data_IF_381925703945
#
_entry.id   IF_381925703945
#
_cell.length_a   1.000
_cell.length_b   1.000
_cell.length_c   1.000
_cell.angle_alpha   90.00
_cell.angle_beta   90.00
_cell.angle_gamma   90.00
#
_symmetry.space_group_name_H-M   'P 1'
#
loop_
_entity.id
_entity.type
_entity.pdbx_description
1 polymer ?
#
# COMPACT_ATOMS: atom_id res chain seq x y z
N UNK A 1 -75.53 31.59 -37.75
CA UNK A 1 -76.45 32.04 -36.59
C UNK A 1 -76.14 31.60 -35.00
N UNK A 2 -76.43 32.79 -34.48
CA UNK A 2 -75.73 33.12 -33.32
C UNK A 2 -76.35 32.29 -31.88
N UNK A 3 -75.75 32.77 -30.82
CA UNK A 3 -76.49 31.97 -29.25
C UNK A 3 -75.31 31.07 -28.67
N UNK A 4 -74.33 31.10 -28.01
CA UNK A 4 -74.06 32.22 -26.95
C UNK A 4 -74.86 31.59 -25.48
N UNK A 5 -73.76 31.64 -24.58
CA UNK A 5 -73.96 31.33 -23.27
C UNK A 5 -74.42 29.92 -22.72
N UNK A 6 -73.73 29.34 -21.35
CA UNK A 6 -73.27 29.89 -20.26
C UNK A 6 -72.08 28.66 -19.88
N UNK A 7 -71.31 29.73 -19.03
CA UNK A 7 -70.43 29.69 -17.74
C UNK A 7 -70.89 28.35 -17.12
N UNK A 8 -70.08 27.40 -16.30
CA UNK A 8 -68.93 27.36 -15.41
C UNK A 8 -68.26 25.71 -15.09
N UNK A 9 -67.15 25.63 -14.97
CA UNK A 9 -65.73 25.86 -14.95
C UNK A 9 -65.10 25.49 -14.23
N UNK A 10 -64.47 24.30 -13.75
CA UNK A 10 -63.64 24.06 -12.58
C UNK A 10 -61.78 23.76 -13.83
N UNK A 11 -60.77 22.89 -12.70
CA UNK A 11 -59.58 23.00 -13.41
C UNK A 11 -58.28 21.96 -13.16
N UNK A 12 -57.41 21.77 -13.80
CA UNK A 12 -56.29 20.59 -14.11
C UNK A 12 -56.82 18.82 -13.58
N UNK A 13 -56.17 18.11 -14.52
CA UNK A 13 -54.62 18.41 -14.49
C UNK A 13 -54.33 17.16 -15.61
N UNK A 14 -53.04 17.13 -15.81
CA UNK A 14 -52.43 16.08 -17.05
C UNK A 14 -51.62 14.79 -16.11
N UNK A 15 -52.08 13.59 -16.29
CA UNK A 15 -50.89 12.56 -15.49
C UNK A 15 -49.98 12.13 -16.48
N UNK A 16 -49.05 12.62 -15.25
CA UNK A 16 -47.51 12.44 -15.13
C UNK A 16 -47.16 11.42 -15.18
N UNK A 17 -46.82 9.92 -15.44
CA UNK A 17 -46.65 8.62 -14.84
C UNK A 17 -45.36 8.35 -15.16
N UNK A 18 -44.78 9.22 -15.67
CA UNK A 18 -42.97 8.81 -16.12
C UNK A 18 -42.56 9.20 -15.26
N UNK A 19 -41.90 8.79 -13.49
CA UNK A 19 -41.51 8.19 -12.20
C UNK A 19 -40.48 7.89 -12.16
N UNK A 20 -39.10 8.37 -12.41
CA UNK A 20 -38.26 7.86 -12.56
C UNK A 20 -37.80 6.71 -11.25
N UNK A 21 -37.39 5.76 -11.52
CA UNK A 21 -37.06 4.57 -10.93
C UNK A 21 -35.74 4.67 -10.22
N UNK A 22 -35.42 5.80 -9.55
CA UNK A 22 -34.24 6.13 -8.56
C UNK A 22 -33.64 4.78 -7.75
N UNK A 23 -32.99 4.14 -8.26
CA UNK A 23 -32.31 3.21 -7.79
C UNK A 23 -31.89 3.51 -6.22
N UNK A 24 -32.81 2.78 -4.87
CA UNK A 24 -32.32 2.82 -3.81
C UNK A 24 -31.29 2.43 -2.90
N UNK A 25 -30.74 2.78 -3.08
CA UNK A 25 -29.42 2.41 -1.90
C UNK A 25 -29.80 1.52 -0.99
N UNK A 26 -28.89 0.24 -1.44
CA UNK A 26 -29.13 -1.25 0.29
C UNK A 26 -29.00 -0.24 1.12
N UNK A 27 -29.77 -1.10 1.79
CA UNK A 27 -29.76 -0.72 3.45
C UNK A 27 -28.63 -0.93 4.16
N UNK A 28 -27.69 -1.92 3.92
CA UNK A 28 -26.64 -2.67 3.88
C UNK A 28 -25.61 -3.06 2.86
N UNK A 29 -24.40 -2.86 2.80
CA UNK A 29 -23.00 -3.40 1.85
C UNK A 29 -23.20 -4.82 2.16
N UNK A 30 -23.81 -5.88 1.07
CA UNK A 30 -23.38 -7.24 1.25
C UNK A 30 -22.42 -7.87 1.27
N UNK A 31 -21.57 -8.06 2.18
CA UNK A 31 -20.54 -8.77 2.27
C UNK A 31 -20.65 -10.69 2.09
N UNK A 32 -19.90 -11.36 1.05
CA UNK A 32 -19.94 -12.87 1.29
C UNK A 32 -19.96 -13.21 2.45
N UNK A 33 -20.24 -13.94 3.49
CA UNK A 33 -20.19 -14.53 4.37
C UNK A 33 -19.92 -16.39 4.72
N UNK A 34 -19.31 -16.70 5.28
CA UNK A 34 -18.62 -18.01 5.66
C UNK A 34 -19.43 -18.71 6.99
N UNK A 35 -19.99 -17.24 7.86
CA UNK A 35 -20.77 -17.99 8.97
C UNK A 35 -20.03 -17.56 10.28
N UNK A 36 -19.13 -17.72 10.07
CA UNK A 36 -17.79 -17.59 11.40
C UNK A 36 -17.03 -16.31 11.85
N UNK A 37 -17.33 -15.13 11.48
CA UNK A 37 -16.33 -14.22 11.63
C UNK A 37 -17.42 -12.71 12.10
N UNK A 38 -17.40 -12.69 13.12
CA UNK A 38 -18.13 -10.73 13.84
C UNK A 38 -16.81 -10.33 13.33
N UNK A 39 -17.12 -9.35 12.75
CA UNK A 39 -16.23 -8.61 12.21
C UNK A 39 -17.35 -6.93 11.63
N UNK A 40 -18.54 -6.77 12.05
CA UNK A 40 -19.66 -5.77 11.65
C UNK A 40 -19.30 -5.04 12.74
N UNK A 41 -18.94 -3.42 12.86
CA UNK A 41 -18.74 -2.62 13.34
C UNK A 41 -19.89 -1.99 13.77
N UNK A 42 -20.71 -1.59 15.54
CA UNK A 42 -21.42 -0.92 15.05
C UNK A 42 -20.72 0.91 15.01
N UNK A 43 -21.39 1.12 14.18
CA UNK A 43 -20.73 2.33 14.51
C UNK A 43 -20.86 3.29 15.28
N UNK A 44 -21.68 3.31 16.48
CA UNK A 44 -21.75 4.41 17.42
C UNK A 44 -20.49 3.86 18.64
N UNK A 45 -19.80 2.71 18.68
CA UNK A 45 -18.97 2.22 19.03
C UNK A 45 -17.54 2.75 18.76
N UNK A 46 -17.34 3.44 17.29
CA UNK A 46 -16.18 4.27 16.82
C UNK A 46 -16.35 5.70 17.89
N UNK A 47 -15.05 6.17 18.15
CA UNK A 47 -14.88 7.49 18.40
C UNK A 47 -14.30 7.94 17.25
N UNK A 48 -14.28 8.87 16.41
CA UNK A 48 -13.35 9.79 15.40
C UNK A 48 -12.23 10.98 16.20
N UNK A 49 -11.44 10.92 15.61
CA UNK A 49 -10.82 12.19 16.20
C UNK A 49 -9.94 12.78 14.70
N UNK A 50 -8.62 13.04 14.59
CA UNK A 50 -8.31 13.88 13.73
C UNK A 50 -8.21 13.64 12.19
N UNK A 51 -8.64 14.51 11.24
CA UNK A 51 -8.45 13.55 9.55
C UNK A 51 -6.77 13.41 9.22
N UNK A 52 -6.72 12.27 8.91
CA UNK A 52 -5.37 11.51 8.44
C UNK A 52 -4.64 12.04 7.12
N UNK A 53 -5.73 12.10 6.46
CA UNK A 53 -5.86 11.95 5.11
C UNK A 53 -7.19 12.24 4.11
N UNK A 54 -6.81 12.37 3.00
CA UNK A 54 -7.90 12.23 1.81
C UNK A 54 -6.93 11.41 0.80
N UNK A 55 -8.09 10.50 0.20
CA UNK A 55 -7.62 9.40 -0.97
C UNK A 55 -8.90 9.74 -1.84
N UNK A 56 -8.63 9.16 -2.65
CA UNK A 56 -9.88 8.95 -3.66
C UNK A 56 -10.91 7.77 -3.56
N UNK A 57 -10.60 6.90 -2.92
CA UNK A 57 -11.53 6.28 -2.34
C UNK A 57 -12.22 6.59 -0.86
N UNK A 58 -12.02 7.77 -0.07
CA UNK A 58 -12.74 8.05 0.82
C UNK A 58 -11.61 8.92 1.67
N UNK A 59 -11.78 9.24 2.93
CA UNK A 59 -11.06 10.09 3.75
C UNK A 59 -10.71 9.30 4.95
N UNK A 60 -9.18 9.34 5.50
CA UNK A 60 -8.80 8.38 6.09
C UNK A 60 -9.04 9.50 8.16
N UNK A 61 -9.42 9.00 8.90
CA UNK A 61 -9.41 9.53 10.20
C UNK A 61 -8.69 8.54 11.00
N UNK A 62 -7.93 9.40 12.15
CA UNK A 62 -7.28 8.87 13.71
C UNK A 62 -8.85 8.64 14.17
N UNK A 63 -9.03 7.62 15.00
CA UNK A 63 -10.26 7.41 16.13
C UNK A 63 -9.97 6.32 17.04
N UNK A 64 -10.96 6.10 17.86
CA UNK A 64 -10.37 4.63 19.05
C UNK A 64 -11.70 3.71 18.84
N UNK A 65 -11.79 2.81 18.97
CA UNK A 65 -12.64 1.44 18.92
C UNK A 65 -12.34 0.41 20.02
N UNK A 66 -13.43 0.26 20.78
CA UNK A 66 -12.88 -0.50 22.45
C UNK A 66 -11.72 -0.02 23.07
N UNK A 67 -11.05 1.01 22.96
CA UNK A 67 -9.98 1.78 23.83
C UNK A 67 -8.61 1.89 22.97
N UNK A 68 -8.88 0.70 21.82
CA UNK A 68 -7.39 0.62 21.20
C UNK A 68 -7.34 1.62 19.64
N UNK A 69 -6.42 2.60 19.61
CA UNK A 69 -6.73 3.54 18.26
C UNK A 69 -6.27 2.81 16.94
N UNK A 70 -7.31 3.18 16.50
CA UNK A 70 -7.71 2.80 15.04
C UNK A 70 -7.34 3.88 13.96
N UNK A 71 -7.28 3.35 12.57
CA UNK A 71 -7.85 4.33 11.52
C UNK A 71 -9.11 3.40 11.00
N UNK A 72 -9.65 4.74 10.59
CA UNK A 72 -10.50 4.78 9.98
C UNK A 72 -11.12 5.48 8.33
N UNK A 73 -10.83 4.55 7.86
CA UNK A 73 -11.01 4.97 6.13
C UNK A 73 -12.84 4.92 5.55
N UNK A 74 -13.31 6.36 5.67
CA UNK A 74 -14.98 6.47 5.67
C UNK A 74 -14.95 6.70 3.85
N UNK A 75 -16.17 5.79 3.35
CA UNK A 75 -16.40 6.24 1.94
C UNK A 75 -17.27 7.06 1.87
N UNK A 76 -16.35 8.38 0.55
CA UNK A 76 -17.55 9.21 0.38
C UNK A 76 -18.65 9.25 -0.05
N UNK A 77 -19.70 9.92 0.79
CA UNK A 77 -21.07 9.31 0.19
C UNK A 77 -21.37 10.24 -1.22
N UNK A 78 -21.00 11.32 -1.40
CA UNK A 78 -20.66 11.99 -3.09
C UNK A 78 -20.22 11.48 -4.00
N UNK A 79 -19.59 9.95 -4.20
CA UNK A 79 -18.81 8.91 -5.11
C UNK A 79 -19.28 7.61 -4.63
N UNK A 80 -20.32 6.94 -4.03
CA UNK A 80 -21.27 5.86 -3.63
C UNK A 80 -21.65 5.45 -5.23
N UNK A 81 -21.00 5.24 -6.16
CA UNK A 81 -21.74 4.23 -7.12
C UNK A 81 -21.71 2.57 -6.93
N UNK A 82 -22.49 1.77 -7.29
CA UNK A 82 -22.91 0.53 -7.19
C UNK A 82 -20.95 -0.18 -7.65
N UNK A 83 -20.14 0.11 -8.23
CA UNK A 83 -19.21 -0.50 -8.67
C UNK A 83 -17.93 -0.08 -7.27
N UNK A 84 -18.21 1.30 -6.55
CA UNK A 84 -17.27 1.54 -5.05
C UNK A 84 -17.78 0.80 -4.44
N UNK A 85 -19.24 0.47 -4.19
CA UNK A 85 -19.46 -0.51 -2.82
C UNK A 85 -19.52 -2.23 -3.28
N UNK A 86 -19.08 -2.50 -4.53
CA UNK A 86 -18.77 -3.53 -4.94
C UNK A 86 -16.99 -3.91 -4.61
N UNK A 87 -16.34 -2.35 -5.05
CA UNK A 87 -15.10 -2.31 -4.44
C UNK A 87 -14.69 -2.70 -2.97
N UNK A 88 -15.45 -1.72 -2.47
CA UNK A 88 -15.45 -1.66 -1.12
C UNK A 88 -16.11 -2.72 -0.18
N UNK A 89 -16.84 -4.23 -0.59
CA UNK A 89 -17.08 -5.42 -0.37
C UNK A 89 -16.41 -6.02 -0.38
N UNK A 90 -15.29 -5.99 -1.72
CA UNK A 90 -14.42 -6.68 -2.50
C UNK A 90 -13.07 -6.80 -1.09
N UNK A 91 -12.81 -5.45 -0.74
CA UNK A 91 -11.87 -5.39 -0.01
C UNK A 91 -12.08 -5.75 1.77
N UNK A 92 -13.07 -5.46 1.98
CA UNK A 92 -13.85 -5.88 3.30
C UNK A 92 -13.56 -7.40 3.14
N UNK A 93 -13.74 -8.09 2.45
CA UNK A 93 -13.89 -10.06 2.36
C UNK A 93 -12.37 -10.42 2.06
N UNK A 94 -11.46 -9.04 1.58
CA UNK A 94 -10.13 -10.01 0.93
C UNK A 94 -9.28 -9.71 2.61
N UNK A 95 -9.98 -8.24 3.10
CA UNK A 95 -9.02 -7.91 4.43
C UNK A 95 -9.54 -9.07 5.77
N UNK A 96 -10.42 -9.10 5.91
CA UNK A 96 -10.77 -10.07 7.17
C UNK A 96 -10.45 -12.14 6.94
N UNK A 97 -9.72 -11.95 5.86
CA UNK A 97 -8.60 -13.20 5.75
C UNK A 97 -7.42 -13.23 6.02
N UNK A 98 -7.19 -11.84 6.19
CA UNK A 98 -5.92 -11.66 6.03
C UNK A 98 -5.34 -11.59 7.54
N UNK A 99 -4.05 -11.98 8.22
CA UNK A 99 -3.00 -11.52 9.45
C UNK A 99 -2.17 -12.40 9.51
N UNK A 100 -1.17 -11.24 9.07
CA UNK A 100 0.39 -11.54 9.43
C UNK A 100 0.84 -10.17 10.09
N UNK A 101 1.95 -10.37 11.00
CA UNK A 101 2.75 -9.28 11.48
C UNK A 101 2.77 -8.53 10.38
N UNK A 102 3.58 -8.72 9.11
CA UNK A 102 3.67 -7.16 8.18
C UNK A 102 2.38 -7.24 7.22
N UNK A 103 1.49 -7.18 7.44
CA UNK A 103 0.25 -7.02 6.93
C UNK A 103 -0.22 -6.46 7.57
N UNK A 104 -1.08 -5.09 7.39
CA UNK A 104 -1.99 -3.93 8.42
C UNK A 104 -3.60 -4.95 9.04
N UNK A 105 -3.42 -5.20 10.13
CA UNK A 105 -4.75 -5.82 10.13
C UNK A 105 -6.10 -5.09 10.09
N UNK A 106 -6.89 -6.18 9.60
CA UNK A 106 -8.16 -5.50 9.63
C UNK A 106 -8.91 -5.75 11.18
N UNK A 107 -9.66 -4.65 11.86
CA UNK A 107 -10.26 -4.97 12.96
C UNK A 107 -12.07 -4.90 12.71
N UNK A 108 -11.89 -4.44 11.62
CA UNK A 108 -13.60 -4.59 11.41
C UNK A 108 -14.37 -3.44 10.27
N UNK A 109 -15.41 -3.73 9.61
CA UNK A 109 -15.78 -2.54 9.34
C UNK A 109 -17.63 -2.01 9.21
N UNK A 110 -17.82 -1.19 8.74
CA UNK A 110 -19.60 -0.82 9.07
C UNK A 110 -20.01 -0.67 7.66
N UNK A 111 -21.12 -1.39 7.16
CA UNK A 111 -21.68 -1.57 5.85
C UNK A 111 -22.98 -0.91 5.85
N UNK A 112 -23.63 -0.34 6.63
CA UNK A 112 -24.44 0.85 6.98
C UNK A 112 -24.49 2.35 6.33
N UNK A 113 -25.09 2.40 5.81
CA UNK A 113 -25.67 4.57 5.70
C UNK A 113 -25.91 4.98 6.84
N UNK A 114 -25.22 6.12 7.10
CA UNK A 114 -24.77 7.41 6.08
C UNK A 114 -23.24 6.83 5.35
N UNK A 115 -22.10 5.96 5.99
CA UNK A 115 -21.12 6.39 6.51
C UNK A 115 -20.43 4.74 6.80
N UNK A 116 -19.99 4.03 5.65
CA UNK A 116 -19.49 2.89 4.95
C UNK A 116 -17.76 3.47 5.47
N UNK A 117 -17.76 2.30 6.76
CA UNK A 117 -16.26 2.33 6.71
C UNK A 117 -15.28 0.96 6.94
N UNK A 118 -13.76 1.57 6.70
CA UNK A 118 -12.84 0.01 7.23
C UNK A 118 -12.21 0.35 8.28
N UNK A 119 -12.21 -0.41 9.61
CA UNK A 119 -11.53 -0.09 10.16
C UNK A 119 -10.06 -0.90 10.69
N UNK A 120 -8.87 -0.36 10.90
CA UNK A 120 -7.64 -1.36 10.73
C UNK A 120 -6.81 -0.63 12.12
N UNK A 121 -5.97 -1.30 12.59
CA UNK A 121 -4.84 -0.79 13.44
C UNK A 121 -4.30 0.71 13.07
N UNK A 122 -3.79 1.55 13.53
CA UNK A 122 -3.58 2.42 13.40
C UNK A 122 -1.85 2.78 13.40
N UNK A 123 -1.33 2.91 12.12
CA UNK A 123 0.05 3.04 11.88
C UNK A 123 0.98 4.48 12.18
N UNK A 124 1.43 4.23 14.01
CA UNK A 124 1.19 5.81 14.49
C UNK A 124 2.43 6.77 13.55
N UNK A 125 3.62 6.17 12.69
CA UNK A 125 4.68 7.09 12.18
C UNK A 125 4.09 6.92 10.76
N UNK A 126 2.94 6.69 9.90
CA UNK A 126 2.08 7.26 8.44
C UNK A 126 2.94 5.73 7.64
N UNK A 127 3.07 6.84 6.35
CA UNK A 127 3.66 5.61 5.27
C UNK A 127 5.24 6.36 5.18
N UNK A 128 5.69 5.35 4.75
CA UNK A 128 7.30 5.25 4.66
C UNK A 128 7.37 6.13 2.99
N UNK A 129 6.59 6.85 2.72
CA UNK A 129 6.62 7.51 1.75
C UNK A 129 6.84 9.46 2.37
N UNK A 130 6.09 9.33 3.22
CA UNK A 130 6.24 10.48 3.94
C UNK A 130 7.63 10.69 4.76
N UNK A 131 7.96 9.29 5.81
CA UNK A 131 9.58 9.44 5.99
C UNK A 131 10.58 9.82 5.45
N UNK A 132 10.41 9.36 3.97
CA UNK A 132 11.60 9.61 3.36
C UNK A 132 11.69 11.35 2.57
N UNK A 133 10.20 11.54 2.08
CA UNK A 133 10.26 12.80 1.11
C UNK A 133 10.01 13.87 2.05
N UNK A 134 9.15 13.64 3.28
CA UNK A 134 8.38 15.01 4.08
C UNK A 134 9.27 15.09 5.09
N UNK A 135 9.44 14.13 5.80
CA UNK A 135 10.33 14.34 7.43
C UNK A 135 12.23 14.01 7.07
N UNK A 136 11.86 13.58 5.85
CA UNK A 136 13.59 13.45 5.27
C UNK A 136 14.35 12.50 6.11
N UNK A 137 13.50 11.58 6.13
CA UNK A 137 14.49 10.48 7.10
C UNK A 137 15.60 9.15 6.76
N UNK A 138 16.19 8.74 7.43
CA UNK A 138 17.02 7.91 7.12
C UNK A 138 17.30 6.49 7.65
N UNK A 139 17.44 5.62 6.46
CA UNK A 139 17.60 4.30 7.01
C UNK A 139 18.95 4.19 6.55
N UNK A 140 19.22 3.58 8.01
CA UNK A 140 20.65 3.07 7.28
C UNK A 140 20.89 1.93 7.21
N UNK A 141 22.25 1.18 6.60
CA UNK A 141 21.76 -0.47 5.92
C UNK A 141 20.90 -1.18 6.97
N UNK A 142 21.48 -1.73 8.04
CA UNK A 142 20.92 -2.45 8.96
C UNK A 142 19.48 -2.20 9.11
N UNK A 143 19.02 -1.01 9.51
CA UNK A 143 17.51 -0.56 9.20
C UNK A 143 16.87 -0.75 7.82
N UNK A 144 17.42 -0.22 7.15
CA UNK A 144 16.48 -0.42 5.38
C UNK A 144 16.60 -1.90 5.43
N UNK A 145 17.96 -2.49 5.69
CA UNK A 145 17.35 -4.24 5.49
C UNK A 145 16.05 -5.14 6.32
N UNK A 146 15.85 -4.63 7.81
CA UNK A 146 14.74 -4.55 8.57
C UNK A 146 13.38 -4.25 7.56
N UNK A 147 13.54 -3.26 7.01
CA UNK A 147 12.18 -2.86 6.44
C UNK A 147 12.00 -3.97 5.74
N UNK A 148 13.17 -4.00 4.58
CA UNK A 148 13.00 -4.71 3.72
C UNK A 148 12.70 -6.16 3.65
N UNK A 149 13.06 -7.38 4.93
CA UNK A 149 12.60 -8.03 5.11
C UNK A 149 11.50 -7.99 6.03
N UNK A 150 10.72 -6.80 6.51
CA UNK A 150 9.41 -7.22 6.88
C UNK A 150 8.24 -6.65 5.78
N UNK A 151 8.48 -5.87 4.86
CA UNK A 151 7.53 -5.90 3.21
C UNK A 151 7.87 -7.26 2.66
N UNK A 152 8.97 -8.06 2.41
CA UNK A 152 9.13 -9.18 1.74
C UNK A 152 8.20 -10.43 2.19
N UNK A 153 8.44 -10.45 3.79
CA UNK A 153 7.29 -11.23 4.34
C UNK A 153 5.64 -11.27 4.22
N UNK A 154 5.47 -9.52 4.30
CA UNK A 154 4.04 -9.31 4.36
C UNK A 154 3.65 -9.75 2.50
N UNK A 155 4.58 -9.02 1.94
CA UNK A 155 4.13 -9.62 0.64
C UNK A 155 4.30 -11.25 -0.07
N UNK A 156 5.05 -12.19 0.70
CA UNK A 156 5.09 -13.63 0.60
C UNK A 156 3.68 -14.42 1.43
N UNK A 157 3.45 -13.68 2.24
CA UNK A 157 1.80 -14.05 2.70
C UNK A 157 1.51 -13.99 1.84
N UNK A 158 0.98 -12.32 1.35
CA UNK A 158 -0.19 -12.03 0.69
C UNK A 158 -0.29 -13.18 -0.97
N UNK A 159 0.84 -13.22 -1.03
CA UNK A 159 1.31 -13.88 -2.45
C UNK A 159 0.72 -15.53 -2.18
N UNK A 160 0.91 -16.34 -0.83
CA UNK A 160 0.90 -17.60 -0.32
C UNK A 160 -1.12 -17.77 -0.49
N UNK A 161 -1.28 -16.56 -0.18
CA UNK A 161 -2.81 -16.34 0.01
C UNK A 161 -3.64 -16.26 -1.34
N UNK A 162 -2.66 -16.13 -2.45
CA UNK A 162 -3.09 -15.96 -3.70
C UNK A 162 -3.78 -14.50 -4.45
N UNK A 163 -2.93 -13.64 -3.53
CA UNK A 163 -3.52 -12.15 -3.22
C UNK A 163 -2.51 -11.37 -4.11
N UNK A 164 -2.64 -10.64 -5.19
CA UNK A 164 -1.80 -10.21 -5.85
C UNK A 164 -2.11 -8.38 -5.71
N UNK A 165 -0.83 -7.64 -4.79
CA UNK A 165 -1.32 -6.30 -4.72
C UNK A 165 -1.49 -4.76 -5.53
N UNK A 166 -0.81 -5.26 -6.64
CA UNK A 166 -0.87 -4.15 -7.78
C UNK A 166 -0.47 -3.03 -7.80
N UNK A 167 -0.32 -1.95 -6.70
CA UNK A 167 -0.12 -1.05 -6.19
C UNK A 167 0.97 -1.34 -5.02
N UNK A 168 1.91 -1.71 -4.81
CA UNK A 168 3.26 -1.83 -4.33
C UNK A 168 4.21 -0.66 -4.41
N UNK A 169 4.02 0.43 -3.27
CA UNK A 169 5.00 1.72 -3.25
C UNK A 169 5.19 1.64 -1.79
N UNK A 170 6.32 2.78 -1.66
CA UNK A 170 6.46 2.79 -0.06
C UNK A 170 5.52 4.09 0.35
N UNK A 171 4.41 4.69 -0.07
CA UNK A 171 3.31 5.14 0.35
C UNK A 171 2.24 4.27 1.04
N UNK A 172 2.33 2.89 0.39
CA UNK A 172 1.27 2.02 0.90
C UNK A 172 2.15 0.69 1.59
N UNK A 173 3.58 1.18 2.29
CA UNK A 173 3.87 0.68 3.48
C UNK A 173 4.22 1.23 4.61
N UNK A 174 3.28 1.17 5.57
CA UNK A 174 3.05 2.00 6.95
C UNK A 174 4.12 1.23 8.01
N UNK A 175 4.26 2.40 9.06
CA UNK A 175 5.48 1.98 9.94
C UNK A 175 4.58 2.40 11.44
N UNK A 176 4.87 1.27 12.54
CA UNK A 176 4.27 1.53 13.75
C UNK A 176 5.34 2.07 14.56
N UNK A 177 4.97 2.69 15.90
CA UNK A 177 5.65 3.13 16.97
C UNK A 177 6.93 2.21 17.08
N UNK A 178 7.31 0.85 16.86
CA UNK A 178 8.16 -0.02 17.49
C UNK A 178 8.89 -0.26 15.88
N UNK A 179 8.80 0.89 14.61
CA UNK A 179 9.40 0.56 13.88
C UNK A 179 9.56 -0.77 12.80
N UNK A 180 8.26 -1.54 13.12
CA UNK A 180 7.72 -2.48 11.97
C UNK A 180 6.92 -1.98 11.05
N UNK A 181 7.45 -2.34 9.90
CA UNK A 181 6.77 -2.20 8.65
C UNK A 181 5.67 -3.12 8.12
N UNK A 182 4.28 -2.63 7.58
CA UNK A 182 3.62 -3.44 7.47
C UNK A 182 2.80 -2.87 5.99
N UNK A 183 1.94 -3.77 5.37
CA UNK A 183 1.82 -3.67 3.74
C UNK A 183 0.67 -3.17 4.14
N UNK A 184 -0.29 -2.43 3.30
CA UNK A 184 -1.52 -1.55 3.74
C UNK A 184 -2.10 -1.46 2.30
N UNK A 185 -3.16 -1.35 1.63
CA UNK A 185 -3.98 -1.01 0.89
C UNK A 185 -4.15 -2.13 -0.33
N UNK A 186 -3.93 -3.40 0.38
CA UNK A 186 -4.02 -4.59 -0.33
C UNK A 186 -5.31 -5.14 -1.55
N UNK A 187 -6.49 -5.08 -0.37
CA UNK A 187 -7.52 -5.21 -0.91
C UNK A 187 -8.23 -4.66 -1.97
N UNK A 188 -7.88 -3.64 -2.24
CA UNK A 188 -7.71 -2.81 -3.93
C UNK A 188 -7.16 -3.49 -5.50
N UNK A 189 -7.32 -4.80 -4.67
CA UNK A 189 -6.73 -5.63 -6.08
C UNK A 189 -7.50 -5.41 -7.36
N UNK A 190 -7.42 -3.83 -8.17
CA UNK A 190 -8.04 -3.54 -9.14
C UNK A 190 -8.85 -4.32 -9.95
N UNK A 191 -10.47 -4.83 -9.71
CA UNK A 191 -10.99 -5.20 -11.08
C UNK A 191 -11.72 -4.27 -11.86
N UNK A 192 -10.55 -3.77 -12.87
CA UNK A 192 -10.46 -2.65 -13.87
C UNK A 192 -9.81 -3.15 -14.80
N UNK A 193 -10.19 -4.03 -15.34
CA UNK A 193 -10.02 -4.78 -17.18
C UNK A 193 -10.81 -4.22 -18.09
N UNK A 194 -11.99 -4.11 -17.42
CA UNK A 194 -13.27 -3.99 -18.47
C UNK A 194 -13.48 -2.63 -19.09
N UNK A 195 -12.93 -1.36 -18.56
CA UNK A 195 -12.82 -0.51 -18.73
C UNK A 195 -11.27 0.37 -19.74
N UNK A 196 -11.10 0.57 -21.00
CA UNK A 196 -10.06 0.62 -21.39
C UNK A 196 -9.73 2.48 -21.76
N UNK A 197 -10.39 2.83 -20.34
CA UNK A 197 -10.05 4.39 -20.47
C UNK A 197 -8.89 4.70 -19.38
N UNK A 198 -7.90 5.10 -19.36
CA UNK A 198 -6.61 5.26 -18.75
C UNK A 198 -7.54 6.26 -17.25
N UNK A 199 -8.04 5.85 -16.58
CA UNK A 199 -8.46 6.34 -15.10
C UNK A 199 -7.50 6.16 -13.90
N UNK A 200 -6.28 5.06 -14.23
CA UNK A 200 -5.20 4.72 -13.20
C UNK A 200 -4.84 6.45 -12.61
N UNK A 201 -4.81 6.30 -11.23
CA UNK A 201 -4.06 7.77 -10.92
C UNK A 201 -2.57 7.82 -11.28
N UNK A 202 -2.40 9.08 -12.14
CA UNK A 202 -1.29 9.50 -12.78
C UNK A 202 0.39 8.98 -12.03
N UNK A 203 0.30 9.13 -10.52
CA UNK A 203 0.95 8.53 -9.47
C UNK A 203 2.12 7.57 -9.61
N UNK A 204 1.00 6.47 -9.31
CA UNK A 204 1.52 5.43 -9.42
C UNK A 204 2.36 4.76 -10.48
N UNK A 205 2.26 5.26 -12.18
CA UNK A 205 3.49 4.57 -13.28
C UNK A 205 5.17 4.32 -12.77
N UNK A 206 5.49 5.28 -11.84
CA UNK A 206 6.68 4.84 -11.56
C UNK A 206 7.25 3.64 -10.85
N UNK A 207 6.30 3.00 -10.24
CA UNK A 207 6.79 1.93 -9.92
C UNK A 207 6.06 0.79 -10.57
N UNK A 208 5.29 0.68 -11.26
CA UNK A 208 4.71 -0.78 -12.06
C UNK A 208 5.23 -1.17 -13.07
N UNK A 209 5.39 -2.62 -12.81
CA UNK A 209 5.55 -3.68 -14.09
C UNK A 209 5.57 -3.45 -15.14
N UNK A 210 6.03 -3.36 -16.49
CA UNK A 210 5.96 -2.94 -17.68
C UNK A 210 4.75 -3.91 -18.11
N UNK A 211 4.66 -5.70 -17.97
CA UNK A 211 3.54 -6.17 -18.37
C UNK A 211 2.18 -5.50 -17.91
N UNK A 212 2.04 -4.70 -16.82
CA UNK A 212 1.24 -4.26 -16.01
C UNK A 212 0.68 -2.62 -17.09
N UNK A 213 1.87 -2.11 -17.28
CA UNK A 213 1.46 -1.01 -17.99
C UNK A 213 1.15 -0.92 -19.77
N UNK A 214 2.00 -1.92 -20.07
CA UNK A 214 1.72 -2.93 -21.09
C UNK A 214 -0.15 -3.40 -21.26
N UNK A 215 -0.72 -3.76 -20.23
CA UNK A 215 -1.80 -4.51 -20.51
C UNK A 215 -2.03 -5.96 -20.60
N UNK A 216 -0.85 -6.52 -20.78
CA UNK A 216 -0.92 -8.59 -20.79
C UNK A 216 -1.22 -8.82 -19.48
N UNK A 217 -1.26 -10.11 -19.48
CA UNK A 217 -1.91 -10.85 -18.89
C UNK A 217 -0.63 -11.10 -17.68
N UNK A 218 -0.60 -11.09 -16.34
CA UNK A 218 0.55 -10.88 -15.54
C UNK A 218 0.09 -11.67 -14.08
N UNK A 219 1.04 -11.69 -13.67
CA UNK A 219 1.12 -12.65 -12.16
C UNK A 219 1.38 -12.12 -10.81
N UNK A 220 1.64 -12.55 -9.62
CA UNK A 220 2.22 -12.14 -8.88
C UNK A 220 3.80 -11.45 -8.70
N UNK A 221 4.43 -11.57 -9.73
CA UNK A 221 5.72 -10.98 -10.16
C UNK A 221 5.95 -9.54 -10.77
N UNK A 222 4.92 -9.04 -11.00
CA UNK A 222 4.40 -7.62 -11.05
C UNK A 222 4.70 -7.02 -9.65
N UNK A 223 4.32 -7.48 -8.50
CA UNK A 223 4.39 -7.32 -7.22
C UNK A 223 6.32 -7.06 -6.80
N UNK A 224 7.15 -8.24 -7.54
CA UNK A 224 8.07 -8.04 -7.02
C UNK A 224 8.75 -7.02 -7.80
N UNK A 225 8.72 -6.52 -9.32
CA UNK A 225 9.24 -5.59 -9.86
C UNK A 225 9.09 -4.23 -9.23
N UNK A 226 7.68 -4.06 -8.95
CA UNK A 226 7.12 -2.89 -7.70
C UNK A 226 8.15 -2.71 -6.23
N UNK A 227 7.68 -3.89 -5.74
CA UNK A 227 9.40 -4.32 -4.77
C UNK A 227 10.22 -3.90 -4.86
N UNK A 228 11.09 -4.22 -5.84
CA UNK A 228 12.50 -3.93 -6.88
C UNK A 228 12.70 -2.33 -6.64
N UNK A 229 11.68 -1.40 -7.60
CA UNK A 229 11.46 0.31 -7.34
C UNK A 229 11.33 0.37 -6.00
N UNK A 230 10.21 0.25 -5.06
CA UNK A 230 10.03 0.37 -3.67
C UNK A 230 11.83 0.49 -2.94
N UNK A 231 12.33 -1.00 -2.96
CA UNK A 231 13.50 -0.91 -2.63
C UNK A 231 14.70 -0.37 -2.86
N UNK A 232 14.97 0.61 -4.49
CA UNK A 232 15.69 1.37 -4.63
C UNK A 232 15.53 3.21 -4.06
N UNK A 233 14.02 3.30 -3.97
CA UNK A 233 13.86 4.64 -3.06
C UNK A 233 13.75 4.21 -1.59
N UNK A 234 13.48 2.99 -1.36
CA UNK A 234 14.56 3.01 0.50
C UNK A 234 15.67 3.52 0.88
N UNK A 235 16.35 3.08 -0.50
CA UNK A 235 18.17 3.04 -0.22
C UNK A 235 18.77 4.38 -0.96
N UNK A 236 17.81 4.99 -2.04
CA UNK A 236 18.64 6.05 -2.11
C UNK A 236 17.44 7.61 -1.63
N UNK A 237 16.65 6.99 -0.91
CA UNK A 237 15.59 8.78 -0.66
C UNK A 237 15.42 9.68 -1.77
N UNK A 238 15.56 9.50 -3.17
CA UNK A 238 14.85 10.05 -4.06
C UNK A 238 13.56 8.94 -5.27
N UNK A 239 12.22 9.92 -5.38
CA UNK A 239 11.85 9.64 -6.27
C UNK A 239 11.93 8.91 -7.36
N UNK A 240 11.48 7.70 -7.48
CA UNK A 240 11.70 7.04 -8.77
C UNK A 240 11.68 7.67 -10.25
N UNK A 241 12.70 8.03 -10.77
CA UNK A 241 12.68 8.60 -12.16
C UNK A 241 12.38 9.93 -12.10
N UNK A 242 12.75 10.76 -10.82
CA UNK A 242 12.15 12.03 -10.66
C UNK A 242 12.57 13.13 -11.28
N UNK A 243 13.61 13.09 -12.62
CA UNK A 243 13.42 13.52 -14.27
C UNK A 243 12.61 13.29 -15.03
N UNK A 244 11.24 12.62 -15.05
CA UNK A 244 10.73 12.11 -15.77
C UNK A 244 9.00 12.51 -15.19
N UNK A 245 7.77 13.07 -16.19
CA UNK A 245 6.67 12.67 -15.42
C UNK A 245 6.44 11.25 -15.16
N UNK A 246 5.42 10.63 -14.74
CA UNK A 246 5.18 9.53 -14.43
C UNK A 246 5.09 8.56 -15.26
N UNK A 247 3.86 9.22 -16.67
CA UNK A 247 3.72 8.68 -17.47
C UNK A 247 4.98 8.18 -18.30
N UNK A 248 6.02 9.61 -18.66
CA UNK A 248 7.26 9.01 -19.56
C UNK A 248 7.97 8.08 -18.47
N UNK A 249 8.40 8.26 -17.50
CA UNK A 249 8.95 7.00 -16.56
C UNK A 249 7.88 5.61 -16.79
N UNK A 250 6.74 5.49 -17.21
CA UNK A 250 6.09 4.15 -17.91
C UNK A 250 6.37 3.72 -19.26
N UNK A 251 6.47 5.23 -20.08
CA UNK A 251 7.08 4.48 -21.42
C UNK A 251 8.44 4.34 -21.44
N UNK A 252 8.87 5.11 -21.03
CA UNK A 252 10.38 4.81 -20.80
C UNK A 252 11.03 2.92 -20.37
N UNK A 253 9.95 2.90 -19.09
CA UNK A 253 9.74 1.14 -18.44
C UNK A 253 10.12 0.57 -19.77
N UNK A 254 8.90 0.26 -20.26
CA UNK A 254 8.39 -0.39 -21.30
C UNK A 254 9.01 -0.30 -22.62
N UNK A 255 9.48 0.72 -23.37
CA UNK A 255 10.10 0.71 -24.41
C UNK A 255 11.81 0.74 -24.83
N UNK A 256 12.57 0.95 -23.68
CA UNK A 256 14.06 0.95 -23.63
C UNK A 256 14.21 0.43 -22.06
N UNK A 257 13.21 -0.63 -21.65
CA UNK A 257 13.93 -0.78 -20.42
C UNK A 257 14.51 0.12 -19.21
N UNK A 258 13.94 1.16 -19.29
CA UNK A 258 14.65 2.14 -18.79
C UNK A 258 14.61 1.93 -16.64
N UNK A 259 15.45 1.53 -15.88
CA UNK A 259 15.38 1.18 -14.47
C UNK A 259 16.14 2.78 -14.00
N UNK A 260 15.97 2.80 -12.44
CA UNK A 260 16.63 3.79 -11.79
C UNK A 260 18.25 3.20 -11.55
N UNK A 261 19.05 4.51 -11.40
CA UNK A 261 20.89 3.96 -11.32
C UNK A 261 20.27 3.51 -10.14
N UNK A 262 21.49 2.39 -9.84
CA UNK A 262 22.14 2.00 -8.48
C UNK A 262 23.66 3.01 -7.56
N UNK A 263 23.55 3.48 -6.85
CA UNK A 263 24.49 3.71 -6.28
C UNK A 263 25.51 3.34 -6.16
N UNK A 264 27.19 3.63 -6.60
CA UNK A 264 27.91 2.75 -6.52
C UNK A 264 28.75 2.28 -5.66
N UNK A 265 28.40 2.46 -4.34
CA UNK A 265 28.27 2.38 -2.83
C UNK A 265 27.39 1.39 -2.37
N UNK A 266 26.13 1.19 -2.98
CA UNK A 266 25.06 0.13 -2.54
C UNK A 266 26.31 -1.51 -2.13
N UNK A 267 25.20 -2.16 -1.93
CA UNK A 267 26.21 -3.55 -1.23
C UNK A 267 26.12 -4.32 -2.30
N UNK A 268 27.29 -4.60 -3.10
CA UNK A 268 26.99 -5.86 -4.19
C UNK A 268 25.73 -7.00 -4.37
N UNK A 269 25.58 -7.46 -3.34
CA UNK A 269 24.49 -8.40 -3.15
C UNK A 269 23.13 -7.60 -3.08
N UNK A 270 22.71 -6.52 -3.06
CA UNK A 270 21.65 -5.69 -2.50
C UNK A 270 21.40 -5.05 -4.05
N UNK A 271 22.76 -4.30 -4.83
CA UNK A 271 22.72 -4.36 -6.47
C UNK A 271 22.14 -5.60 -7.17
N UNK A 272 22.71 -6.31 -6.62
CA UNK A 272 22.74 -7.45 -7.34
C UNK A 272 20.82 -8.60 -7.65
N UNK A 273 19.82 -8.18 -6.59
CA UNK A 273 19.06 -8.21 -5.83
C UNK A 273 17.73 -6.99 -6.84
N UNK A 274 18.36 -6.02 -6.58
CA UNK A 274 17.91 -5.33 -7.31
C UNK A 274 17.65 -5.24 -8.81
N UNK A 275 18.71 -5.49 -9.48
CA UNK A 275 18.78 -6.00 -10.75
C UNK A 275 17.89 -7.27 -10.89
N UNK A 276 17.80 -8.61 -10.11
CA UNK A 276 17.23 -9.52 -10.52
C UNK A 276 15.41 -9.72 -9.94
N UNK A 277 15.19 -8.35 -9.45
CA UNK A 277 13.64 -8.11 -9.19
C UNK A 277 13.04 -7.29 -10.15
N UNK A 278 13.61 -6.10 -11.01
CA UNK A 278 12.84 -5.22 -12.17
C UNK A 278 13.40 -5.48 -13.70
N UNK A 279 13.46 -7.38 -13.81
CA UNK A 279 13.65 -7.92 -15.12
C UNK A 279 12.90 -7.51 -15.94
N UNK A 280 13.14 -7.64 -17.30
CA UNK A 280 12.09 -7.51 -18.02
C UNK A 280 11.12 -8.27 -18.37
N UNK A 281 11.71 -9.69 -18.26
CA UNK A 281 10.49 -11.11 -18.02
C UNK A 281 10.22 -11.24 -16.26
N UNK A 282 9.02 -11.28 -15.98
CA UNK A 282 8.36 -12.13 -14.93
C UNK A 282 8.86 -13.20 -14.34
N UNK A 283 9.54 -13.31 -15.63
CA UNK A 283 10.23 -15.19 -14.99
C UNK A 283 11.67 -15.05 -13.96
N UNK A 284 12.09 -14.28 -15.09
CA UNK A 284 13.79 -14.12 -14.42
C UNK A 284 13.79 -13.39 -12.99
N UNK A 285 12.54 -12.70 -12.59
CA UNK A 285 12.02 -12.10 -10.92
C UNK A 285 12.35 -13.08 -9.84
N UNK A 286 12.72 -13.20 -9.11
CA UNK A 286 12.66 -13.97 -7.73
C UNK A 286 11.50 -13.65 -7.22
N UNK A 287 11.10 -15.12 -6.68
CA UNK A 287 9.88 -15.31 -5.57
C UNK A 287 10.27 -14.41 -4.15
N UNK A 288 9.37 -13.99 -3.12
CA UNK A 288 9.52 -13.21 -2.15
C UNK A 288 10.04 -14.20 -1.27
N UNK A 289 9.83 -15.25 -1.45
CA UNK A 289 10.90 -16.49 -0.08
C UNK A 289 12.22 -16.18 -0.53
N UNK A 290 12.70 -16.06 -1.82
CA UNK A 290 13.87 -16.30 -2.21
C UNK A 290 14.56 -14.69 -1.74
N UNK A 291 13.84 -13.97 -2.00
CA UNK A 291 13.85 -12.29 -1.54
C UNK A 291 14.55 -11.90 -0.16
N UNK A 292 13.82 -13.05 0.68
CA UNK A 292 13.76 -12.91 2.08
C UNK A 292 15.17 -13.46 2.70
N UNK A 293 15.29 -14.54 2.13
CA UNK A 293 16.62 -15.06 2.23
C UNK A 293 17.85 -14.60 1.98
N UNK A 294 17.85 -13.84 0.91
CA UNK A 294 19.10 -12.79 0.27
C UNK A 294 19.01 -11.96 1.16
N UNK A 295 17.61 -11.41 1.34
CA UNK A 295 18.11 -10.14 2.68
C UNK A 295 18.81 -10.22 3.74
N UNK A 296 18.10 -11.51 4.49
CA UNK A 296 18.78 -12.45 5.58
C UNK A 296 20.18 -12.04 5.66
N UNK A 297 20.48 -13.11 4.67
CA UNK A 297 22.17 -13.33 4.49
C UNK A 297 22.68 -11.72 4.40
N UNK A 298 22.43 -10.77 3.77
CA UNK A 298 23.10 -9.78 3.61
C UNK A 298 22.91 -9.19 5.18
N UNK A 299 21.84 -9.33 5.87
CA UNK A 299 21.76 -9.08 7.33
C UNK A 299 23.12 -9.26 8.08
N UNK A 300 23.20 -10.88 7.94
CA UNK A 300 23.99 -10.99 8.51
C UNK A 300 25.80 -10.71 8.17
N UNK A 301 25.87 -11.07 7.00
CA UNK A 301 26.92 -9.82 6.56
C UNK A 301 27.35 -8.77 7.26
N UNK A 302 26.39 -8.10 7.06
CA UNK A 302 26.89 -6.80 7.24
C UNK A 302 26.70 -6.34 9.27
N UNK A 303 26.33 -7.57 9.74
CA UNK A 303 26.32 -7.50 11.55
C UNK A 303 27.56 -8.10 11.50
N UNK A 304 28.28 -9.26 10.60
CA UNK A 304 29.50 -9.45 10.77
C UNK A 304 30.94 -8.74 10.95
N UNK A 305 30.78 -8.04 9.65
CA UNK A 305 31.78 -6.97 9.05
C UNK A 305 31.79 -6.32 10.22
N UNK A 306 30.87 -5.40 11.25
CA UNK A 306 30.63 -4.86 12.39
C UNK A 306 31.25 -5.29 13.30
N UNK A 307 31.58 -6.68 13.55
CA UNK A 307 31.85 -7.33 14.75
C UNK A 307 33.30 -7.27 14.64
N UNK A 308 33.83 -7.63 13.04
CA UNK A 308 35.18 -7.74 13.01
C UNK A 308 35.68 -6.41 13.20
N UNK A 309 35.45 -5.16 12.60
CA UNK A 309 35.87 -3.61 12.66
C UNK A 309 36.02 -3.44 14.48
N UNK A 310 35.41 -4.03 15.23
CA UNK A 310 35.56 -3.62 16.34
C UNK A 310 36.09 -4.09 17.31
N UNK A 311 36.95 -5.45 16.50
CA UNK A 311 37.69 -6.56 17.38
C UNK A 311 39.25 -5.69 17.33
N UNK A 312 39.18 -5.59 15.46
CA UNK A 312 40.54 -4.33 15.16
C UNK A 312 40.87 -3.21 16.03
N UNK A 313 40.08 -2.59 16.35
CA UNK A 313 40.23 -1.27 17.53
C UNK A 313 40.71 -1.27 18.96
N UNK A 314 40.98 -2.57 19.31
CA UNK A 314 41.50 -2.56 20.48
C UNK A 314 42.85 -2.43 20.86
N UNK A 315 43.38 -1.28 21.27
CA UNK A 315 44.67 -0.95 21.30
C UNK A 315 45.37 -2.04 22.28
N UNK A 316 46.06 -2.90 21.54
CA UNK A 316 47.43 -3.37 22.05
C UNK A 316 48.49 -3.36 21.55
N UNK A 317 48.71 -2.32 22.95
CA UNK A 317 50.12 -1.36 22.51
C UNK A 317 50.58 -0.72 24.39
N UNK A 318 50.84 -1.46 25.43
CA UNK A 318 51.61 -0.76 26.25
C UNK A 318 52.35 -2.00 27.31
N UNK A 319 53.34 -2.49 26.68
CA UNK A 319 54.22 -3.36 27.56
C UNK A 319 55.69 -3.14 27.73
N UNK A 320 55.95 -1.81 27.81
CA UNK A 320 57.65 -1.09 27.84
C UNK A 320 58.05 -1.50 29.15
N UNK A 321 59.12 -2.70 28.89
CA UNK A 321 60.18 -3.22 30.04
C UNK A 321 60.56 -1.79 31.01
N UNK A 322 60.32 -2.20 32.27
CA UNK A 322 61.35 -1.50 33.20
C UNK A 322 61.95 -2.48 33.85
N UNK A 323 63.30 -1.93 33.03
CA UNK A 323 64.37 -2.41 33.81
C UNK A 323 65.52 -1.60 34.46
N UNK A 324 65.28 -1.68 36.03
CA UNK A 324 65.93 -0.92 37.24
C UNK A 324 67.09 -1.36 37.28
N UNK A 325 68.26 -1.17 37.52
CA UNK A 325 69.27 -1.52 37.82
C UNK A 325 70.21 -0.86 38.39
N UNK A 326 70.01 -0.22 39.45
CA UNK A 326 71.15 0.64 40.41
C UNK A 326 72.13 -0.09 41.15
N UNK A 327 72.77 0.27 41.46
CA UNK A 327 74.68 -0.11 42.18
C UNK A 327 74.39 -0.48 43.78
#
# INVERSE_FOLDING_TARGET
MEQYLSKQGTHYAADDHDQERMERLPRCIEIPSDGTDVWEINTNLLKFEDKVGSGSFGDLYKGTYCSQVVAIKVLKPELTNTDMLREFAQEVYIMRKIRHRNVVQFIGACTRPPNPCIVTEFMSRGSLYDFLHKQRGVFKLPSLLKVAIDVSKGMNYLHQNNIIHRDLKTANLLMDENEVVKVADFGVARVKIQSGVMTAETGTYRWMAPEIIEHKPYDQKADVFSFGITLWELLTRELPYSYLTPLQAAVGVVQKGLRPTIPKSTHPRLSELLQRCWQQDPKDRPEFSEIIEILQLIAKEVVDEKANNHKDKSPHGFLSTFKWGHH
#
